data_IF_202036623354
#
_entry.id   IF_202036623354
#
_cell.length_a   1.000
_cell.length_b   1.000
_cell.length_c   1.000
_cell.angle_alpha   90.00
_cell.angle_beta   90.00
_cell.angle_gamma   90.00
#
_symmetry.space_group_name_H-M   'P 1'
#
loop_
_entity.id
_entity.type
_entity.pdbx_description
1 polymer ?
#
# COMPACT_ATOMS: atom_id res chain seq x y z
N UNK A 1 -17.06 -13.99 0.26
CA UNK A 1 -17.10 -13.23 1.26
C UNK A 1 -16.89 -12.54 0.27
N UNK A 2 -17.43 -11.15 0.09
CA UNK A 2 -17.49 -10.27 -0.59
C UNK A 2 -16.19 -9.16 0.32
N UNK A 3 -15.17 -8.92 -0.22
CA UNK A 3 -13.95 -7.95 0.05
C UNK A 3 -14.52 -6.35 -0.41
N UNK A 4 -15.41 -5.91 0.22
CA UNK A 4 -15.32 -4.53 0.36
C UNK A 4 -14.23 -3.46 0.33
N UNK A 5 -13.35 -3.18 -0.67
CA UNK A 5 -12.11 -1.96 -0.51
C UNK A 5 -12.97 -0.46 0.02
N UNK A 6 -13.00 -0.67 1.44
CA UNK A 6 -13.40 0.92 1.64
C UNK A 6 -12.32 2.31 1.03
N UNK A 7 -12.90 2.79 0.27
CA UNK A 7 -12.05 4.10 0.06
C UNK A 7 -12.74 5.24 0.77
N UNK A 8 -12.14 5.26 1.20
CA UNK A 8 -12.16 6.44 1.97
C UNK A 8 -11.62 8.13 1.47
N UNK A 9 -12.30 8.34 0.56
CA UNK A 9 -13.00 9.86 0.19
C UNK A 9 -12.74 10.29 1.27
N UNK A 10 -12.13 11.19 1.96
CA UNK A 10 -12.58 12.26 2.74
C UNK A 10 -13.28 13.12 2.59
N UNK A 11 -14.42 12.98 2.54
CA UNK A 11 -15.35 13.88 2.60
C UNK A 11 -15.28 15.30 3.03
N UNK A 12 -14.99 16.62 2.15
CA UNK A 12 -14.87 17.52 2.60
C UNK A 12 -16.45 17.80 1.77
N UNK A 13 -16.83 18.61 3.35
CA UNK A 13 -18.65 18.88 2.92
C UNK A 13 -18.65 20.42 1.88
N UNK A 14 -19.10 19.84 0.90
CA UNK A 14 -19.47 20.73 0.09
C UNK A 14 -20.32 20.04 -1.15
N UNK A 15 -21.79 20.59 -1.52
CA UNK A 15 -22.58 20.13 -2.29
C UNK A 15 -21.72 21.17 -3.48
N UNK A 16 -21.42 20.02 -4.78
CA UNK A 16 -21.23 20.87 -6.12
C UNK A 16 -19.84 19.87 -6.58
N UNK A 17 -20.53 18.96 -8.10
CA UNK A 17 -19.52 18.50 -8.53
C UNK A 17 -18.13 18.58 -8.90
N UNK A 18 -17.41 17.78 -8.06
CA UNK A 18 -15.91 17.72 -8.14
C UNK A 18 -15.68 16.24 -9.42
N UNK A 19 -15.15 17.65 -10.07
CA UNK A 19 -14.59 16.95 -11.41
C UNK A 19 -13.77 16.06 -11.87
N UNK A 20 -14.08 15.08 -11.85
CA UNK A 20 -13.15 13.32 -12.18
C UNK A 20 -12.34 13.50 -13.24
N UNK A 21 -10.93 14.27 -12.85
CA UNK A 21 -10.41 14.70 -13.75
C UNK A 21 -8.52 14.74 -12.84
N UNK A 22 -8.70 13.99 -11.97
CA UNK A 22 -6.98 13.34 -11.65
C UNK A 22 -7.38 11.56 -11.02
N UNK A 23 -6.35 11.08 -11.90
CA UNK A 23 -6.63 9.73 -11.77
C UNK A 23 -6.99 8.68 -11.00
N UNK A 24 -7.31 7.74 -10.63
CA UNK A 24 -7.73 6.63 -9.74
C UNK A 24 -6.51 5.98 -9.77
N UNK A 25 -6.72 5.55 -8.51
CA UNK A 25 -5.68 4.35 -8.18
C UNK A 25 -6.33 3.19 -7.19
N UNK A 26 -6.61 2.01 -7.67
CA UNK A 26 -6.61 0.87 -6.86
C UNK A 26 -6.04 -0.16 -7.06
N UNK A 27 -5.59 -0.98 -5.97
CA UNK A 27 -4.94 -1.80 -5.21
C UNK A 27 -5.26 -3.08 -5.39
N UNK A 28 -4.71 -4.19 -5.68
CA UNK A 28 -5.28 -5.38 -6.20
C UNK A 28 -4.38 -6.44 -5.66
N UNK A 29 -4.00 -7.72 -5.59
CA UNK A 29 -3.05 -8.98 -5.47
C UNK A 29 -2.26 -8.51 -3.83
N UNK A 30 -2.93 -7.44 -2.96
CA UNK A 30 -2.13 -7.17 -1.75
C UNK A 30 -1.56 -8.16 -1.23
N UNK A 31 -0.70 -8.66 -0.76
CA UNK A 31 -0.72 -9.47 0.23
C UNK A 31 1.01 -8.82 1.28
N UNK A 32 0.49 -9.23 2.93
CA UNK A 32 0.90 -8.79 3.77
C UNK A 32 1.52 -9.35 4.86
N UNK A 33 2.54 -10.03 4.90
CA UNK A 33 2.98 -10.92 6.19
C UNK A 33 4.38 -10.94 6.38
N UNK A 34 4.65 -11.52 7.50
CA UNK A 34 6.11 -11.73 8.19
C UNK A 34 6.37 -13.20 7.68
N UNK A 35 7.55 -13.38 7.38
CA UNK A 35 8.53 -14.86 7.04
C UNK A 35 9.43 -14.95 8.33
N UNK A 36 9.13 -16.01 9.09
CA UNK A 36 9.65 -16.68 10.17
C UNK A 36 10.57 -17.17 9.83
N UNK A 37 11.34 -17.72 8.82
CA UNK A 37 12.18 -18.61 8.81
C UNK A 37 13.70 -18.35 8.91
N UNK A 38 14.43 -19.33 9.67
CA UNK A 38 15.90 -18.92 10.09
C UNK A 38 16.87 -18.81 9.14
N UNK A 39 16.46 -18.54 7.78
CA UNK A 39 17.11 -17.68 6.93
C UNK A 39 16.92 -16.59 7.22
N UNK A 40 17.04 -15.70 8.06
CA UNK A 40 16.29 -14.54 8.32
C UNK A 40 16.99 -13.04 6.83
N UNK A 41 15.77 -12.76 6.12
CA UNK A 41 16.05 -11.27 5.55
C UNK A 41 16.03 -10.42 6.61
N UNK A 42 17.08 -9.58 6.60
CA UNK A 42 16.96 -8.41 7.70
C UNK A 42 15.43 -7.46 8.08
N UNK A 43 14.74 -7.72 6.96
CA UNK A 43 12.97 -7.43 7.17
C UNK A 43 12.28 -8.41 7.09
N UNK A 44 11.75 -8.56 8.31
CA UNK A 44 10.83 -10.05 7.99
C UNK A 44 9.70 -9.64 7.76
N UNK A 45 9.33 -8.16 7.40
CA UNK A 45 7.42 -7.95 6.76
C UNK A 45 7.69 -8.33 5.47
N UNK A 46 7.13 -8.90 4.69
CA UNK A 46 7.15 -8.46 3.08
C UNK A 46 5.87 -7.97 3.02
N UNK A 47 5.67 -7.48 2.07
CA UNK A 47 4.69 -6.70 1.12
C UNK A 47 4.64 -6.59 0.43
N UNK A 48 3.75 -6.94 -0.94
CA UNK A 48 3.75 -7.20 -2.54
C UNK A 48 1.98 -6.51 -3.01
N UNK A 49 2.06 -5.88 -3.58
CA UNK A 49 0.66 -5.67 -4.33
C UNK A 49 0.84 -4.99 -5.71
N UNK A 50 -0.04 -4.84 -6.44
CA UNK A 50 -0.34 -4.29 -7.52
C UNK A 50 -0.95 -3.18 -7.69
N UNK A 51 -1.05 -1.80 -8.46
CA UNK A 51 -1.55 -0.86 -8.60
C UNK A 51 -1.76 -0.58 -9.78
N UNK A 52 -3.20 -0.51 -9.67
CA UNK A 52 -4.11 0.41 -11.19
C UNK A 52 -4.59 1.56 -10.97
N UNK A 53 -4.03 2.21 -11.90
CA UNK A 53 -4.35 3.81 -12.39
C UNK A 53 -5.04 3.68 -13.95
N UNK A 54 -6.33 4.71 -13.48
CA UNK A 54 -7.39 4.73 -14.51
C UNK A 54 -7.75 6.07 -14.43
N UNK A 55 -8.29 6.49 -15.95
CA UNK A 55 -8.93 7.89 -15.82
C UNK A 55 -7.46 9.04 -15.39
N UNK A 56 -6.71 9.02 -15.46
CA UNK A 56 -5.36 9.71 -15.42
C UNK A 56 -5.37 10.44 -16.82
N UNK A 57 -4.64 11.77 -16.72
CA UNK A 57 -4.61 12.77 -18.49
C UNK A 57 -2.92 12.64 -18.26
N UNK A 58 -1.79 12.41 -17.00
CA UNK A 58 -0.53 12.02 -17.33
C UNK A 58 -0.15 11.06 -18.34
N UNK A 59 1.15 11.01 -18.55
CA UNK A 59 2.19 9.78 -18.92
C UNK A 59 1.99 8.87 -18.03
N UNK A 60 2.60 8.94 -16.42
CA UNK A 60 2.91 8.70 -15.86
C UNK A 60 2.20 8.58 -14.32
N UNK A 61 2.03 8.20 -13.16
CA UNK A 61 2.03 7.75 -11.86
C UNK A 61 3.16 7.84 -11.41
N UNK A 62 3.43 8.56 -10.07
CA UNK A 62 4.85 7.37 -9.02
C UNK A 62 4.45 7.67 -7.55
N UNK A 63 4.99 6.78 -7.03
CA UNK A 63 4.18 6.36 -5.33
C UNK A 63 5.56 7.61 -5.07
N UNK A 64 4.48 8.40 -4.05
CA UNK A 64 5.69 9.44 -3.45
C UNK A 64 6.11 9.01 -2.13
N UNK A 65 5.23 8.52 -1.14
CA UNK A 65 5.10 7.91 -0.02
C UNK A 65 3.79 6.13 0.03
N UNK A 66 4.76 5.91 1.16
CA UNK A 66 4.42 4.16 1.52
C UNK A 66 4.51 3.88 2.90
N UNK A 67 3.15 3.80 3.52
CA UNK A 67 3.69 3.50 4.83
C UNK A 67 2.77 1.98 5.30
N UNK A 68 3.46 1.79 6.09
CA UNK A 68 2.79 -0.07 6.60
C UNK A 68 2.50 0.37 8.27
N UNK A 69 1.27 -0.14 8.78
CA UNK A 69 0.90 -0.22 10.37
C UNK A 69 0.54 -1.58 10.31
N UNK A 70 1.14 -2.31 11.12
CA UNK A 70 0.67 -3.58 11.85
C UNK A 70 0.53 -3.75 13.08
N UNK A 71 -0.77 -3.82 13.54
CA UNK A 71 -1.37 -3.63 14.61
C UNK A 71 -1.34 -5.26 15.43
N UNK A 72 -0.58 -5.73 16.20
CA UNK A 72 -0.94 -7.41 16.75
C UNK A 72 -0.95 -7.05 18.56
N UNK A 73 0.22 -7.03 19.06
CA UNK A 73 0.34 -7.15 20.95
C UNK A 73 1.37 -6.18 20.69
N UNK A 74 1.71 -5.59 19.47
CA UNK A 74 2.79 -4.53 20.07
C UNK A 74 2.45 -3.71 18.36
N UNK A 75 1.91 -1.88 18.12
CA UNK A 75 2.24 -1.60 17.08
C UNK A 75 3.52 -1.51 16.23
N UNK A 76 3.52 -2.28 14.78
CA UNK A 76 4.70 -1.59 14.52
C UNK A 76 4.46 -0.64 12.90
N UNK A 77 5.10 0.55 13.24
CA UNK A 77 4.91 1.52 11.76
C UNK A 77 6.11 1.70 11.26
N UNK A 78 5.99 1.68 9.88
CA UNK A 78 6.96 1.68 8.61
C UNK A 78 6.71 2.55 7.89
N UNK A 79 7.62 2.99 7.34
CA UNK A 79 7.66 3.82 6.04
C UNK A 79 8.58 3.09 4.64
N UNK A 80 8.15 2.84 3.98
CA UNK A 80 8.40 1.72 2.95
C UNK A 80 9.15 2.46 1.73
N UNK A 81 10.56 1.64 1.46
CA UNK A 81 10.89 1.59 0.29
C UNK A 81 10.44 0.62 -0.96
N UNK A 82 10.00 0.85 -1.60
CA UNK A 82 8.96 -0.22 -3.06
C UNK A 82 10.22 0.29 -4.49
N UNK A 83 10.19 -1.10 -5.09
CA UNK A 83 10.68 -1.08 -5.88
C UNK A 83 9.67 -1.17 -7.41
N UNK A 84 10.18 -0.34 -8.04
CA UNK A 84 9.41 0.01 -9.23
C UNK A 84 8.10 1.29 -8.93
N UNK A 85 8.53 2.55 -8.41
CA UNK A 85 7.43 3.29 -7.99
C UNK A 85 6.64 4.13 -9.12
N UNK A 86 6.81 3.84 -10.25
CA UNK A 86 6.61 4.48 -11.43
C UNK A 86 6.15 3.87 -12.23
N UNK A 87 4.87 4.05 -12.86
CA UNK A 87 3.62 3.12 -13.47
C UNK A 87 3.62 4.36 -14.91
N UNK A 88 3.99 3.56 -16.08
CA UNK A 88 3.98 4.06 -17.00
C UNK A 88 1.84 4.02 -17.90
N UNK A 89 2.00 5.29 -17.80
CA UNK A 89 0.29 5.38 -18.57
C UNK A 89 0.16 5.22 -19.88
N UNK A 90 -1.01 4.67 -20.33
CA UNK A 90 -1.20 4.88 -21.75
C UNK A 90 -2.86 4.53 -21.86
N UNK A 91 -3.45 5.74 -22.78
CA UNK A 91 -4.46 6.08 -22.75
C UNK A 91 -5.21 6.82 -21.23
N UNK A 92 -4.45 7.45 -20.35
CA UNK A 92 -4.85 7.64 -18.84
C UNK A 92 -4.73 6.23 -18.41
N UNK A 93 -4.43 5.27 -18.26
CA UNK A 93 -4.26 4.29 -17.64
C UNK A 93 -3.31 3.33 -17.66
N UNK A 94 -2.68 2.26 -16.62
CA UNK A 94 -1.79 1.73 -16.53
C UNK A 94 -1.93 0.26 -15.52
N UNK A 95 -0.76 -0.41 -15.31
CA UNK A 95 -0.96 -0.94 -13.70
C UNK A 95 0.22 -1.45 -13.80
N UNK A 96 0.87 -1.47 -12.77
CA UNK A 96 2.42 -1.94 -12.07
C UNK A 96 2.73 -2.89 -11.06
N UNK A 97 3.36 -4.00 -10.88
CA UNK A 97 3.68 -4.53 -9.62
C UNK A 97 4.70 -3.70 -8.94
N UNK A 98 4.72 -3.69 -7.55
CA UNK A 98 5.02 -3.19 -6.65
C UNK A 98 5.54 -4.14 -5.18
N UNK A 99 6.55 -4.14 -4.54
CA UNK A 99 7.02 -4.96 -3.52
C UNK A 99 7.99 -4.24 -2.71
N UNK A 100 8.03 -4.03 -1.04
CA UNK A 100 8.75 -3.62 -0.30
C UNK A 100 9.98 -3.91 -0.72
N UNK A 101 11.28 -3.35 -0.51
CA UNK A 101 12.16 -3.66 -1.05
C UNK A 101 13.30 -3.43 0.46
N UNK A 102 12.46 -2.31 1.23
CA UNK A 102 13.22 -2.18 2.46
C UNK A 102 11.89 -1.22 3.36
N UNK A 103 12.39 -0.64 5.00
CA UNK A 103 11.61 0.29 5.31
C UNK A 103 12.73 0.37 6.70
N UNK A 104 12.32 1.95 6.62
CA UNK A 104 12.83 2.94 7.78
C UNK A 104 13.35 2.11 9.17
N UNK A 105 12.08 1.53 10.03
CA UNK A 105 12.30 0.90 10.73
C UNK A 105 12.29 -0.86 10.83
N UNK A 106 13.06 -1.13 11.24
CA UNK A 106 13.08 -2.85 11.51
C UNK A 106 12.71 -3.73 12.67
N UNK A 107 11.46 -4.53 12.44
CA UNK A 107 10.98 -5.03 13.78
C UNK A 107 11.81 -5.58 14.35
N UNK A 108 12.31 -5.62 15.17
CA UNK A 108 12.58 -6.46 16.28
C UNK A 108 11.41 -7.49 17.29
N UNK A 109 11.11 -8.87 16.46
CA UNK A 109 10.48 -9.61 16.97
C UNK A 109 8.82 -9.64 16.77
N UNK A 110 8.68 -8.88 15.02
CA UNK A 110 7.82 -9.08 14.62
C UNK A 110 7.23 -10.83 14.00
N UNK A 111 7.98 -11.62 14.43
CA UNK A 111 7.56 -13.09 14.44
C UNK A 111 6.85 -13.31 15.61
N UNK A 112 7.09 -13.24 17.07
CA UNK A 112 6.70 -13.30 17.88
C UNK A 112 5.80 -12.02 18.52
N UNK A 113 4.86 -11.38 18.20
CA UNK A 113 4.50 -9.85 18.64
C UNK A 113 3.28 -9.70 17.48
N UNK A 114 3.16 -10.10 16.25
CA UNK A 114 2.80 -10.08 14.98
C UNK A 114 1.73 -10.96 14.80
N UNK A 115 2.57 -12.07 15.06
CA UNK A 115 1.84 -13.38 14.71
C UNK A 115 0.69 -14.02 14.98
N UNK A 116 -0.35 -13.57 16.13
CA UNK A 116 -1.29 -13.79 16.62
C UNK A 116 -2.51 -12.69 16.31
N UNK A 117 -3.10 -12.69 15.22
CA UNK A 117 -3.99 -12.28 15.05
C UNK A 117 -4.09 -10.69 14.50
N UNK A 118 -2.87 -10.57 14.02
CA UNK A 118 -2.59 -9.28 13.96
C UNK A 118 -3.39 -8.55 12.58
N UNK A 119 -3.77 -6.95 12.28
CA UNK A 119 -4.17 -6.67 10.97
C UNK A 119 -2.83 -5.56 10.80
N UNK A 120 -3.31 -5.13 9.74
CA UNK A 120 -2.51 -4.37 8.71
C UNK A 120 -3.10 -3.29 8.21
N UNK A 121 -3.01 -2.08 8.40
CA UNK A 121 -3.21 -0.64 7.29
C UNK A 121 -1.57 -0.44 6.11
N UNK A 122 -1.72 -0.62 5.22
CA UNK A 122 -1.35 0.30 4.03
C UNK A 122 -1.56 1.27 3.27
N UNK A 123 -0.86 2.80 3.59
CA UNK A 123 -0.97 3.77 3.33
C UNK A 123 -0.47 4.25 1.79
N UNK A 124 -0.50 4.32 0.96
CA UNK A 124 0.29 4.56 -0.57
C UNK A 124 -0.75 6.22 -0.94
N UNK A 125 0.62 6.49 -1.19
CA UNK A 125 0.69 8.15 -1.78
C UNK A 125 0.80 8.05 -3.23
N UNK A 126 0.28 8.07 -4.21
CA UNK A 126 0.79 8.33 -5.76
C UNK A 126 0.30 9.98 -6.41
N UNK A 127 1.35 10.42 -6.91
CA UNK A 127 1.62 11.83 -7.74
C UNK A 127 0.81 10.98 -9.38
N UNK A 128 0.10 11.85 -9.64
CA UNK A 128 -0.27 11.65 -10.76
C UNK A 128 -0.62 13.15 -11.33
N UNK A 129 -0.26 13.69 -12.61
CA UNK A 129 -0.35 15.17 -12.81
C UNK A 129 -0.21 16.42 -11.75
N UNK A 130 0.90 15.68 -11.12
CA UNK A 130 1.18 16.56 -9.95
C UNK A 130 0.09 16.90 -8.58
N UNK A 131 -0.60 15.98 -8.94
CA UNK A 131 -2.15 15.45 -7.77
C UNK A 131 -1.61 14.51 -7.04
N UNK A 132 -1.87 14.31 -5.52
CA UNK A 132 -1.78 13.14 -4.78
C UNK A 132 -2.88 12.67 -4.56
N UNK A 133 -2.81 11.24 -4.62
CA UNK A 133 -3.78 10.10 -4.70
C UNK A 133 -3.55 9.27 -3.40
N UNK A 134 -4.07 9.36 -2.23
CA UNK A 134 -3.91 8.76 -1.45
C UNK A 134 -5.00 7.39 -1.52
N UNK A 135 -4.18 6.34 -0.85
CA UNK A 135 -5.04 4.35 -1.22
C UNK A 135 -5.03 3.87 -0.04
N UNK A 136 -5.77 3.58 0.79
CA UNK A 136 -5.27 2.73 2.52
C UNK A 136 -5.88 1.25 1.87
N UNK A 137 -5.46 0.28 2.18
CA UNK A 137 -5.76 -1.18 2.16
C UNK A 137 -5.38 -1.44 3.66
N UNK A 138 -6.51 -2.08 4.30
CA UNK A 138 -6.40 -2.90 5.68
C UNK A 138 -6.83 -3.96 5.78
N UNK A 139 -6.22 -5.14 6.16
CA UNK A 139 -6.03 -6.61 5.96
C UNK A 139 -5.42 -7.29 7.09
N UNK A 140 -5.85 -8.66 7.19
CA UNK A 140 -5.72 -9.57 8.47
C UNK A 140 -3.91 -9.88 8.19
N UNK A 141 -2.98 -9.77 9.25
CA UNK A 141 -1.72 -10.20 8.78
C UNK A 141 -1.27 -11.62 9.22
N UNK A 142 -0.46 -12.30 8.01
CA UNK A 142 0.02 -13.13 8.53
C UNK A 142 1.40 -13.93 8.68
N UNK A 143 1.68 -15.03 9.14
CA UNK A 143 3.30 -15.36 9.57
C UNK A 143 3.84 -16.48 8.75
N UNK A 144 4.82 -16.59 8.30
CA UNK A 144 4.85 -18.21 7.77
C UNK A 144 5.78 -18.41 8.69
N UNK A 145 6.11 -19.89 8.82
CA UNK A 145 7.19 -20.46 9.48
C UNK A 145 8.19 -21.18 8.76
#
# INVERSE_FOLDING_TARGET
MARVALVVAMLALGCGESATNGGNVTITGLTVFANCMPVVDPDPIIAFWTANVTGANGSTATLSDAKLTVNGSSTVMQTLTVDNPTISLSGGAGSQEQRKTSADVIPSGACSSLCSGATFSLELTYTIDGRMVMVTETGDFDCFF
#
